data_IF_512655683209
#
_entry.id   IF_512655683209
#
_cell.length_a   1.000
_cell.length_b   1.000
_cell.length_c   1.000
_cell.angle_alpha   90.00
_cell.angle_beta   90.00
_cell.angle_gamma   90.00
#
_symmetry.space_group_name_H-M   'P 1'
#
loop_
_entity.id
_entity.type
_entity.pdbx_description
1 polymer ?
#
# COMPACT_ATOMS: atom_id res chain seq x y z
N UNK A 1 -12.05 -0.55 0.11
CA UNK A 1 -12.92 0.55 0.37
C UNK A 1 -13.89 0.85 0.69
N UNK A 2 -14.94 -0.14 0.07
CA UNK A 2 -16.80 0.07 0.43
C UNK A 2 -16.96 -0.75 1.59
N UNK A 3 -16.04 -1.28 2.48
CA UNK A 3 -16.59 -2.45 3.52
C UNK A 3 -16.43 -1.43 5.00
N UNK A 4 -15.70 -0.10 4.39
CA UNK A 4 -15.49 1.05 5.55
C UNK A 4 -16.66 1.68 5.69
N UNK A 5 -17.18 1.57 4.88
CA UNK A 5 -18.69 2.63 5.02
C UNK A 5 -19.79 1.59 5.37
N UNK A 6 -19.81 0.29 5.33
CA UNK A 6 -20.67 -0.31 6.25
C UNK A 6 -20.38 -0.66 7.49
N UNK A 7 -18.81 -0.45 8.09
CA UNK A 7 -17.90 -0.85 9.27
C UNK A 7 -17.75 -2.08 9.56
N UNK A 8 -17.17 -3.04 8.12
CA UNK A 8 -16.97 -4.26 7.57
C UNK A 8 -17.32 -5.15 7.53
N UNK A 9 -19.47 -4.41 7.80
CA UNK A 9 -19.93 -5.80 7.98
C UNK A 9 -20.22 -6.85 7.04
N UNK A 10 -20.01 -6.57 5.64
CA UNK A 10 -19.45 -7.39 4.16
C UNK A 10 -18.16 -8.20 4.89
N UNK A 11 -17.49 -7.80 5.08
CA UNK A 11 -16.04 -8.64 5.58
C UNK A 11 -16.31 -9.90 6.90
N UNK A 12 -16.80 -8.95 7.41
CA UNK A 12 -17.55 -10.06 9.19
C UNK A 12 -18.25 -10.93 8.29
N UNK A 13 -18.98 -10.78 7.28
CA UNK A 13 -20.55 -11.75 6.85
C UNK A 13 -19.47 -12.61 6.36
N UNK A 14 -18.50 -12.16 5.65
CA UNK A 14 -18.07 -13.58 4.27
C UNK A 14 -17.22 -14.16 4.81
N UNK A 15 -16.27 -13.33 5.35
CA UNK A 15 -14.93 -13.95 5.80
C UNK A 15 -14.92 -14.46 7.57
N UNK A 16 -15.58 -13.85 7.98
CA UNK A 16 -15.81 -14.52 9.41
C UNK A 16 -16.60 -15.36 9.59
N UNK A 17 -17.66 -14.93 9.83
CA UNK A 17 -18.96 -15.47 10.30
C UNK A 17 -19.31 -16.62 9.41
N UNK A 18 -18.40 -17.12 8.22
CA UNK A 18 -18.27 -18.19 7.58
C UNK A 18 -17.39 -18.97 7.81
N UNK A 19 -17.51 -20.18 8.18
CA UNK A 19 -16.24 -20.96 8.37
C UNK A 19 -15.38 -21.41 6.96
N UNK A 20 -16.03 -20.96 5.84
CA UNK A 20 -15.43 -21.49 4.67
C UNK A 20 -16.24 -20.51 3.22
N UNK A 21 -15.00 -20.60 2.20
CA UNK A 21 -15.82 -20.18 1.07
C UNK A 21 -15.79 -20.91 0.22
N UNK A 22 -16.38 -21.78 -0.59
CA UNK A 22 -16.19 -22.71 -2.15
C UNK A 22 -15.28 -24.12 -1.59
N UNK A 23 -16.06 -24.34 -0.39
CA UNK A 23 -15.45 -25.55 0.34
C UNK A 23 -13.93 -25.19 0.96
N UNK A 24 -13.39 -24.22 1.12
CA UNK A 24 -12.28 -23.83 1.61
C UNK A 24 -12.20 -22.92 2.66
N UNK A 25 -11.40 -23.57 3.52
CA UNK A 25 -11.55 -23.09 5.27
C UNK A 25 -11.42 -21.58 5.31
N UNK A 26 -11.75 -20.63 6.09
CA UNK A 26 -11.54 -19.32 6.35
C UNK A 26 -10.94 -18.67 7.29
N UNK A 27 -9.50 -19.05 7.80
CA UNK A 27 -8.41 -18.46 9.16
C UNK A 27 -8.61 -17.55 9.54
N UNK A 28 -9.10 -16.07 8.32
CA UNK A 28 -8.43 -15.15 8.65
C UNK A 28 -10.09 -14.53 9.60
N UNK A 29 -9.21 -14.48 10.50
CA UNK A 29 -10.25 -13.29 11.84
C UNK A 29 -10.23 -11.40 11.43
N UNK A 30 -9.60 -10.94 10.48
CA UNK A 30 -8.95 -9.53 10.65
C UNK A 30 -8.97 -9.38 9.38
N UNK A 31 -9.11 -8.02 8.94
CA UNK A 31 -9.06 -7.34 7.74
C UNK A 31 -7.53 -7.32 7.11
N UNK A 32 -6.39 -7.35 8.44
CA UNK A 32 -5.31 -6.90 8.58
C UNK A 32 -4.74 -8.36 8.91
N UNK A 33 -3.39 -8.82 8.08
CA UNK A 33 -3.13 -9.71 7.82
C UNK A 33 -1.30 -9.73 7.70
N UNK A 34 -0.30 -10.61 8.24
CA UNK A 34 1.09 -10.61 8.04
C UNK A 34 1.38 -12.26 7.27
N UNK A 35 2.17 -12.59 6.26
CA UNK A 35 2.63 -13.93 5.93
C UNK A 35 3.67 -14.17 5.58
N UNK A 36 4.38 -14.91 5.97
CA UNK A 36 5.66 -15.45 6.01
C UNK A 36 5.99 -16.46 4.75
N UNK A 37 6.13 -15.85 3.72
CA UNK A 37 6.88 -16.31 2.29
C UNK A 37 8.09 -16.98 2.55
N UNK A 38 8.32 -18.17 1.60
CA UNK A 38 9.53 -18.54 1.11
C UNK A 38 10.68 -17.63 0.66
N UNK A 39 12.07 -17.96 0.97
CA UNK A 39 13.20 -17.25 0.92
C UNK A 39 13.39 -15.98 1.73
N UNK A 40 12.86 -15.94 2.69
CA UNK A 40 13.01 -14.46 3.72
C UNK A 40 12.21 -13.24 3.42
N UNK A 41 11.16 -13.74 2.48
CA UNK A 41 9.90 -12.39 2.04
C UNK A 41 8.82 -12.91 3.37
N UNK A 42 8.33 -11.59 3.28
CA UNK A 42 6.73 -11.39 4.37
C UNK A 42 5.86 -10.28 3.02
N UNK A 43 4.78 -11.00 3.17
CA UNK A 43 3.72 -10.12 2.97
C UNK A 43 3.04 -9.33 4.22
N UNK A 44 2.80 -7.97 4.20
CA UNK A 44 1.96 -7.46 5.39
C UNK A 44 0.66 -6.46 4.46
N UNK A 45 -0.31 -7.14 5.05
CA UNK A 45 -1.37 -6.16 4.50
C UNK A 45 -2.27 -5.50 5.77
N UNK A 46 -2.12 -3.81 5.65
CA UNK A 46 -2.56 -2.84 6.26
C UNK A 46 -3.96 -3.02 6.08
N UNK A 47 -4.91 -2.41 6.59
CA UNK A 47 -6.23 -1.89 6.65
C UNK A 47 -6.71 -0.83 7.51
N UNK A 48 -5.96 0.27 6.04
CA UNK A 48 -6.28 1.49 6.49
C UNK A 48 -6.88 2.75 5.14
N UNK A 49 -7.79 3.06 5.52
CA UNK A 49 -8.55 3.39 4.55
C UNK A 49 -8.90 4.77 4.89
N UNK A 50 -9.62 5.73 3.42
CA UNK A 50 -10.71 6.92 3.69
C UNK A 50 -9.90 7.77 4.85
N UNK A 51 -8.66 8.04 5.12
CA UNK A 51 -7.81 8.84 5.58
C UNK A 51 -8.17 8.79 7.06
N UNK A 52 -8.75 7.57 7.59
CA UNK A 52 -8.39 6.81 8.89
C UNK A 52 -7.17 6.69 9.43
N UNK A 53 -7.06 6.82 10.75
CA UNK A 53 -5.57 6.02 11.18
C UNK A 53 -5.58 4.95 11.45
N UNK A 54 -4.31 4.25 11.17
CA UNK A 54 -3.90 2.82 11.76
C UNK A 54 -4.34 2.55 13.07
N UNK A 55 -5.68 1.77 13.12
CA UNK A 55 -6.01 1.79 15.15
C UNK A 55 -4.65 0.97 15.84
N UNK A 56 -5.21 1.04 17.37
CA UNK A 56 -4.00 0.22 17.99
C UNK A 56 -4.12 -1.63 18.27
N UNK A 57 -5.08 -1.96 17.74
CA UNK A 57 -4.72 -3.54 17.43
C UNK A 57 -3.94 -3.89 16.64
N UNK A 58 -3.77 -2.82 15.25
CA UNK A 58 -3.12 -3.31 14.29
C UNK A 58 -1.42 -2.98 14.26
N UNK A 59 -1.65 -1.81 14.91
CA UNK A 59 -0.40 -1.45 15.74
C UNK A 59 0.45 -2.46 16.52
N UNK A 60 -0.48 -2.90 17.42
CA UNK A 60 0.71 -4.19 18.39
C UNK A 60 0.28 -5.24 17.71
N UNK A 61 -0.17 -6.20 16.47
CA UNK A 61 0.15 -6.96 15.98
C UNK A 61 1.29 -6.49 14.88
N UNK A 62 1.14 -5.63 13.99
CA UNK A 62 2.31 -5.77 13.26
C UNK A 62 3.69 -5.46 14.52
N UNK A 63 3.78 -4.85 15.11
CA UNK A 63 4.77 -4.93 16.59
C UNK A 63 5.12 -5.83 16.42
N UNK A 64 4.55 -6.71 17.00
CA UNK A 64 4.80 -8.49 17.06
C UNK A 64 5.42 -8.85 15.81
N UNK A 65 4.53 -9.09 15.02
CA UNK A 65 4.71 -9.56 13.78
C UNK A 65 6.46 -8.87 13.25
N UNK A 66 6.73 -7.65 13.24
CA UNK A 66 7.86 -7.06 13.50
C UNK A 66 9.27 -7.97 13.81
N UNK A 67 9.13 -8.65 15.36
CA UNK A 67 10.31 -9.05 15.93
C UNK A 67 10.50 -10.82 15.64
N UNK A 68 9.52 -10.98 14.73
CA UNK A 68 9.58 -12.16 13.82
C UNK A 68 10.80 -12.12 12.51
N UNK A 69 10.13 -10.67 11.98
CA UNK A 69 11.10 -10.74 10.42
C UNK A 69 12.69 -10.61 10.93
N UNK A 70 13.26 -11.30 10.58
CA UNK A 70 14.46 -11.27 10.54
C UNK A 70 15.61 -10.16 9.48
N UNK A 71 16.76 -9.91 10.15
CA UNK A 71 17.62 -9.03 9.51
C UNK A 71 17.67 -9.33 7.98
N UNK A 72 17.69 -8.89 6.88
CA UNK A 72 18.11 -9.28 5.63
C UNK A 72 16.65 -9.63 5.01
N UNK A 73 15.67 -9.80 6.03
CA UNK A 73 13.95 -10.32 5.30
C UNK A 73 13.65 -9.37 4.43
N UNK A 74 12.66 -9.74 3.30
CA UNK A 74 12.31 -8.55 2.28
C UNK A 74 11.03 -8.48 2.77
N UNK A 75 10.43 -7.27 2.73
CA UNK A 75 8.81 -6.98 2.64
C UNK A 75 8.04 -6.49 1.74
N UNK A 76 7.05 -6.79 1.50
CA UNK A 76 5.99 -6.46 0.56
C UNK A 76 5.20 -5.63 1.28
N UNK A 77 4.67 -4.38 1.98
CA UNK A 77 4.05 -3.81 2.07
C UNK A 77 2.57 -3.48 1.90
N UNK A 78 1.13 -4.03 1.53
CA UNK A 78 0.41 -3.39 0.88
C UNK A 78 -0.51 -2.61 2.02
N UNK A 79 -0.89 -1.57 1.16
CA UNK A 79 -1.91 -0.79 1.55
C UNK A 79 -3.12 -0.71 0.65
N UNK A 80 -4.51 -0.37 1.09
CA UNK A 80 -5.61 -0.21 0.36
C UNK A 80 -5.33 1.10 -0.98
N UNK A 81 -5.03 2.31 -0.35
CA UNK A 81 -4.89 3.23 -1.25
C UNK A 81 -3.40 3.43 -1.27
N UNK A 82 -2.98 4.13 -2.63
CA UNK A 82 -1.65 4.23 -3.21
C UNK A 82 -1.67 5.91 -2.62
N UNK A 83 -1.02 5.99 -1.43
CA UNK A 83 -1.05 7.31 -0.02
C UNK A 83 -0.22 8.09 -0.71
N UNK A 84 0.96 7.54 -1.10
CA UNK A 84 2.19 8.54 -1.48
C UNK A 84 2.21 8.76 -3.19
N UNK A 85 1.38 8.23 -3.72
CA UNK A 85 1.04 8.63 -4.89
C UNK A 85 0.24 10.20 -4.53
N UNK A 86 -0.78 9.94 -4.32
CA UNK A 86 -1.90 10.81 -3.45
C UNK A 86 -0.81 12.35 -3.45
N UNK A 87 0.05 11.87 -2.23
CA UNK A 87 0.69 13.14 -1.98
C UNK A 87 1.48 13.90 -3.19
N UNK A 88 2.43 13.01 -3.77
CA UNK A 88 2.97 13.46 -5.17
C UNK A 88 2.62 14.17 -6.09
N UNK A 89 1.10 13.54 -5.81
CA UNK A 89 0.00 14.18 -7.33
C UNK A 89 -0.37 15.63 -6.97
N UNK A 90 -0.60 15.71 -5.37
CA UNK A 90 -1.73 16.70 -5.33
C UNK A 90 -1.57 17.35 -3.63
N UNK A 91 -0.22 17.31 -3.25
CA UNK A 91 0.16 18.05 -2.17
C UNK A 91 0.55 19.24 -2.22
N UNK A 92 1.09 20.09 -3.52
CA UNK A 92 0.89 20.73 -4.13
C UNK A 92 -0.58 21.94 -3.76
N UNK A 93 -1.89 21.55 -4.38
CA UNK A 93 -3.25 21.82 -4.04
C UNK A 93 -3.68 21.91 -2.42
N UNK A 94 -3.27 20.34 -2.01
CA UNK A 94 -3.85 19.87 -0.42
C UNK A 94 -2.64 19.56 0.30
N UNK A 95 -2.09 20.90 0.82
CA UNK A 95 -0.55 20.08 2.02
C UNK A 95 -1.04 19.10 2.93
N UNK A 96 -2.09 18.77 2.88
CA UNK A 96 -2.57 18.15 4.17
C UNK A 96 -2.68 16.46 3.82
N UNK A 97 -2.88 16.20 2.20
CA UNK A 97 -2.70 14.87 1.45
C UNK A 97 -0.99 14.84 2.12
N UNK A 98 -1.36 13.85 3.12
CA UNK A 98 0.22 13.28 3.62
C UNK A 98 0.06 11.57 3.49
N UNK A 99 1.04 10.66 4.09
CA UNK A 99 0.82 9.55 3.99
C UNK A 99 1.54 9.15 5.40
N UNK A 100 0.93 9.75 6.36
CA UNK A 100 1.02 9.19 7.50
C UNK A 100 0.91 8.11 8.15
N UNK A 101 0.32 7.07 8.12
CA UNK A 101 -0.07 5.74 8.31
C UNK A 101 1.35 4.75 7.78
N UNK A 102 1.00 4.84 6.41
CA UNK A 102 2.42 4.14 6.13
C UNK A 102 3.95 4.45 6.46
N UNK A 103 4.19 6.19 6.60
CA UNK A 103 5.43 6.84 7.34
C UNK A 103 5.41 5.81 8.67
N UNK A 104 4.39 5.73 9.56
CA UNK A 104 4.40 5.63 10.67
C UNK A 104 5.09 4.13 10.90
N UNK A 105 4.00 3.27 10.24
CA UNK A 105 4.72 1.89 10.10
C UNK A 105 5.61 1.57 9.38
N UNK A 106 6.12 2.27 8.47
CA UNK A 106 7.86 1.85 7.69
C UNK A 106 8.79 2.56 9.25
N UNK A 107 8.41 3.76 9.67
CA UNK A 107 9.21 4.13 10.59
C UNK A 107 9.52 3.70 11.56
N UNK A 108 8.40 3.71 12.44
CA UNK A 108 8.03 3.22 13.78
C UNK A 108 7.99 1.81 14.35
N UNK A 109 6.95 1.08 13.27
CA UNK A 109 7.00 -0.52 13.52
C UNK A 109 7.89 -1.32 13.21
N UNK A 110 8.34 -0.88 11.75
CA UNK A 110 9.12 -2.01 10.68
C UNK A 110 10.70 -1.11 10.84
N UNK A 111 10.76 -0.30 11.73
CA UNK A 111 12.11 0.15 11.93
C UNK A 111 13.56 -0.19 11.68
N UNK A 112 14.40 -0.14 10.42
CA UNK A 112 15.61 -1.12 10.67
C UNK A 112 15.07 -2.21 9.99
N UNK A 113 13.96 -3.04 9.20
CA UNK A 113 13.47 -3.86 8.41
C UNK A 113 13.36 -2.99 6.66
N UNK A 114 13.62 -4.30 6.11
CA UNK A 114 13.83 -3.83 4.55
C UNK A 114 11.95 -4.06 3.60
N UNK A 115 11.34 -2.84 3.60
CA UNK A 115 10.27 -2.77 2.51
C UNK A 115 10.86 -2.89 1.32
N UNK A 116 10.71 -3.95 0.43
CA UNK A 116 11.00 -3.62 -0.90
C UNK A 116 10.10 -3.19 -2.06
N UNK A 117 8.90 -3.58 -1.65
CA UNK A 117 7.57 -3.34 -2.59
C UNK A 117 6.79 -2.87 -1.60
N UNK A 118 6.11 -1.78 -1.53
CA UNK A 118 4.82 -0.99 -1.56
C UNK A 118 3.97 -1.49 -2.63
N UNK A 119 2.49 -1.72 -2.46
CA UNK A 119 1.68 -2.21 -3.58
C UNK A 119 0.32 -1.76 -2.72
N UNK A 120 -0.49 -1.19 -3.42
CA UNK A 120 -2.00 -0.54 -3.33
C UNK A 120 -2.47 -0.41 -4.49
N UNK A 121 -4.16 -0.94 -4.25
CA UNK A 121 -5.31 -0.89 -4.72
C UNK A 121 -5.61 0.71 -5.60
N UNK A 122 -7.25 0.86 -5.31
CA UNK A 122 -7.84 2.12 -5.65
C UNK A 122 -7.78 2.51 -6.60
N UNK A 123 -6.37 2.78 -7.41
CA UNK A 123 -6.83 3.63 -8.52
C UNK A 123 -6.97 2.45 -9.76
N UNK A 124 -7.90 2.35 -10.38
CA UNK A 124 -8.35 1.00 -11.56
C UNK A 124 -7.54 1.55 -12.79
N UNK A 125 -6.21 1.19 -12.43
CA UNK A 125 -4.90 1.21 -14.05
C UNK A 125 -3.87 0.54 -12.68
N UNK A 126 -2.49 0.14 -13.94
CA UNK A 126 -1.46 -0.45 -13.42
C UNK A 126 -0.39 1.03 -13.71
N UNK A 127 0.26 1.28 -12.31
CA UNK A 127 1.16 1.71 -12.26
C UNK A 127 2.81 2.27 -11.68
N UNK A 128 4.14 1.64 -11.85
CA UNK A 128 5.08 1.38 -11.33
C UNK A 128 5.55 2.63 -10.94
N UNK A 129 6.29 2.98 -10.25
CA UNK A 129 7.91 3.23 -9.64
C UNK A 129 9.06 3.08 -9.06
N UNK A 130 9.78 3.01 -9.43
CA UNK A 130 11.46 2.05 -9.09
C UNK A 130 12.63 3.77 -8.49
N UNK A 131 12.81 3.14 -6.95
CA UNK A 131 13.81 3.67 -6.34
C UNK A 131 15.04 2.86 -7.30
N UNK A 132 16.63 3.93 -6.99
CA UNK A 132 17.74 3.41 -7.38
C UNK A 132 18.08 1.73 -6.38
N UNK A 133 18.20 2.17 -5.50
CA UNK A 133 18.28 0.62 -4.52
C UNK A 133 17.06 -0.34 -5.18
N UNK A 134 16.14 -0.48 -6.09
CA UNK A 134 15.53 -1.74 -6.67
C UNK A 134 13.79 -1.70 -5.70
N UNK A 135 13.55 -0.61 -4.75
CA UNK A 135 12.22 -0.35 -4.32
C UNK A 135 11.79 -0.22 -4.94
N UNK A 136 10.46 -0.53 -4.83
CA UNK A 136 9.10 -0.57 -6.00
C UNK A 136 8.35 -0.42 -5.08
N UNK A 137 7.45 1.22 -5.67
CA UNK A 137 6.06 1.20 -5.49
C UNK A 137 5.43 0.94 -6.84
N UNK A 138 3.89 0.13 -6.54
CA UNK A 138 2.99 -0.32 -7.38
C UNK A 138 1.79 -0.36 -7.46
N UNK A 139 1.00 0.66 -7.88
CA UNK A 139 -0.48 0.77 -7.84
C UNK A 139 -0.94 -0.82 -8.67
N UNK A 140 -2.10 -1.48 -8.11
CA UNK A 140 -2.27 -2.41 -9.28
C UNK A 140 -4.23 -2.69 -9.22
N UNK A 141 -5.03 -1.44 -9.03
CA UNK A 141 -6.19 -1.98 -9.12
C UNK A 141 -7.03 -2.32 -9.94
N UNK A 142 -6.50 -2.17 -10.93
CA UNK A 142 -7.43 -2.92 -12.27
C UNK A 142 -8.36 -3.63 -12.47
N UNK A 143 -8.82 -4.16 -10.87
CA UNK A 143 -9.68 -5.52 -10.86
C UNK A 143 -11.39 -5.42 -10.79
N UNK A 144 -11.36 -4.81 -12.77
CA UNK A 144 -12.78 -5.21 -12.58
C UNK A 144 -13.97 -3.95 -12.52
N UNK A 145 -13.52 -2.45 -12.17
CA UNK A 145 -14.26 -1.71 -11.94
C UNK A 145 -13.98 -0.58 -13.34
N UNK A 146 -14.83 0.51 -13.35
CA UNK A 146 -14.12 1.29 -14.61
C UNK A 146 -12.45 1.95 -14.48
N UNK A 147 -12.18 2.01 -15.93
CA UNK A 147 -10.85 3.05 -15.85
C UNK A 147 -10.65 4.25 -15.00
N UNK A 148 -9.57 4.53 -14.62
CA UNK A 148 -9.11 5.48 -13.98
C UNK A 148 -8.12 5.87 -14.99
N UNK A 149 -8.41 7.11 -15.78
CA UNK A 149 -7.33 7.52 -17.12
C UNK A 149 -5.59 7.50 -16.51
N UNK A 150 -4.53 7.28 -16.90
CA UNK A 150 -3.22 7.38 -16.75
C UNK A 150 -2.87 8.61 -17.54
N UNK A 151 -3.58 9.17 -18.26
CA UNK A 151 -3.09 10.33 -19.13
C UNK A 151 -2.79 11.79 -18.40
N UNK A 152 -3.83 12.22 -17.17
CA UNK A 152 -3.91 13.02 -16.64
C UNK A 152 -3.18 13.00 -15.24
N UNK A 153 -2.41 12.06 -14.96
CA UNK A 153 -1.55 11.88 -13.57
C UNK A 153 -0.12 12.32 -14.10
N UNK A 154 0.62 13.15 -13.27
CA UNK A 154 1.64 13.91 -13.73
C UNK A 154 3.34 13.29 -12.45
N UNK A 155 2.71 12.87 -11.68
CA UNK A 155 3.54 12.25 -10.49
C UNK A 155 4.37 11.45 -11.30
N UNK A 156 5.33 11.54 -11.92
CA UNK A 156 6.13 10.84 -12.65
C UNK A 156 7.58 10.51 -11.93
N UNK A 157 7.70 11.37 -10.46
CA UNK A 157 8.67 11.31 -9.56
C UNK A 157 8.07 11.42 -8.08
N UNK A 158 8.22 10.07 -7.32
CA UNK A 158 7.77 10.04 -5.94
C UNK A 158 9.13 10.72 -5.22
N UNK A 159 9.00 11.51 -3.98
CA UNK A 159 10.03 12.12 -3.62
C UNK A 159 9.87 11.94 -2.27
N UNK A 160 10.66 11.22 -1.58
CA UNK A 160 9.94 10.54 0.00
C UNK A 160 10.92 11.32 1.00
N UNK A 161 10.74 12.30 1.40
CA UNK A 161 12.21 12.80 2.98
C UNK A 161 11.77 12.00 4.01
N UNK A 162 12.85 10.93 3.89
CA UNK A 162 13.45 10.46 5.47
C UNK A 162 13.54 11.13 6.12
N UNK A 163 12.73 11.85 7.13
CA UNK A 163 12.74 12.46 8.28
C UNK A 163 13.66 13.52 8.85
N UNK A 164 13.33 14.86 9.32
CA UNK A 164 13.86 16.12 9.22
C UNK A 164 16.05 15.87 10.29
N UNK A 165 15.89 15.04 11.15
CA UNK A 165 16.86 15.20 11.87
C UNK A 165 18.23 15.12 12.19
N UNK A 166 18.31 14.33 10.61
CA UNK A 166 19.77 14.15 10.29
C UNK A 166 19.91 14.18 8.45
N UNK A 167 19.13 14.80 8.16
CA UNK A 167 19.49 15.60 6.24
C UNK A 167 20.22 14.73 5.89
N UNK A 168 19.72 14.51 4.65
CA UNK A 168 20.45 14.48 3.28
C UNK A 168 20.10 13.00 2.40
N UNK A 169 19.56 12.69 2.81
CA UNK A 169 18.81 11.45 1.90
C UNK A 169 17.42 11.23 1.63
N UNK A 170 16.54 12.21 0.92
CA UNK A 170 15.52 11.70 -0.50
C UNK A 170 15.15 10.63 -1.00
N UNK A 171 14.53 9.13 -0.74
CA UNK A 171 14.42 8.78 -1.44
C UNK A 171 13.51 8.91 -2.96
N UNK A 172 14.20 8.60 -3.97
CA UNK A 172 13.56 9.31 -5.24
C UNK A 172 13.22 7.88 -5.99
N UNK A 173 11.59 7.96 -6.24
CA UNK A 173 11.05 6.88 -7.12
C UNK A 173 10.67 7.42 -8.56
N UNK A 174 11.06 6.88 -9.62
CA UNK A 174 11.14 7.18 -10.74
C UNK A 174 9.90 6.15 -11.47
N UNK A 175 9.15 6.89 -12.26
CA UNK A 175 7.89 6.02 -13.12
C UNK A 175 8.90 5.50 -14.05
N UNK A 176 8.26 4.06 -14.14
CA UNK A 176 9.01 2.97 -15.04
C UNK A 176 7.75 2.58 -16.10
N UNK A 177 6.29 2.53 -15.67
CA UNK A 177 5.19 1.91 -16.48
C UNK A 177 4.42 2.42 -15.85
N UNK A 178 3.26 2.48 -16.74
CA UNK A 178 1.78 2.49 -16.91
C UNK A 178 1.07 1.70 -17.67
N UNK A 179 0.18 1.07 -17.39
CA UNK A 179 -1.10 0.54 -17.90
C UNK A 179 -2.58 0.57 -17.56
N UNK A 180 -3.37 1.11 -19.03
CA UNK A 180 -3.18 1.41 -20.37
C UNK A 180 -1.75 2.34 -20.07
N UNK A 181 -0.96 2.49 -21.24
CA UNK A 181 -0.30 3.54 -21.80
C UNK A 181 -0.54 4.56 -21.54
N UNK A 182 0.20 6.21 -21.53
CA UNK A 182 -0.79 7.51 -21.31
C UNK A 182 -1.66 7.44 -23.00
N UNK A 183 -0.91 7.10 -23.93
CA UNK A 183 -1.28 7.09 -25.22
C UNK A 183 -2.66 6.15 -25.50
N UNK A 184 -2.73 4.96 -25.09
CA UNK A 184 -3.60 4.30 -24.90
C UNK A 184 -5.24 4.67 -23.83
N UNK A 185 -4.83 4.90 -22.73
CA UNK A 185 -5.74 5.62 -22.28
C UNK A 185 -6.53 6.77 -23.14
N UNK A 186 -5.61 7.88 -23.60
CA UNK A 186 -6.11 8.90 -24.22
C UNK A 186 -7.63 8.38 -25.24
N UNK A 187 -7.60 6.99 -25.23
CA UNK A 187 -8.62 6.81 -26.21
C UNK A 187 -9.36 5.94 -26.11
N UNK A 188 -9.58 5.58 -24.82
CA UNK A 188 -10.46 4.89 -23.82
C UNK A 188 -11.25 6.00 -23.12
N UNK A 189 -11.16 7.15 -22.94
CA UNK A 189 -11.80 7.85 -22.10
C UNK A 189 -12.03 9.16 -23.02
#
# INVERSE_FOLDING_TARGET
NHDWYDSLVAFTRYFIDKDEIAGFPTPQLRSYFAMKLPRGWWLLALDTQLTSYIDGPQVKYFQLVAKDIADGDSIILCNAEPTWFYEAQYQQYDPNVNDRNLDFVEKEILKGKSVQVFLAGDLHHYRRHEAKDGTQKIIAGGGGAFLHPTHGWHANEIVETLQPAQASSAKTFLHKMSWPSAAVSRKLT
#
